data_IF_919991181038
#
_entry.id   IF_919991181038
#
_cell.length_a   1.000
_cell.length_b   1.000
_cell.length_c   1.000
_cell.angle_alpha   90.00
_cell.angle_beta   90.00
_cell.angle_gamma   90.00
#
_symmetry.space_group_name_H-M   'P 1'
#
loop_
_entity.id
_entity.type
_entity.pdbx_description
1 polymer ?
#
# COMPACT_ATOMS: atom_id res chain seq x y z
N UNK A 1 11.76 6.96 16.49
CA UNK A 1 12.39 8.46 15.96
C UNK A 1 11.87 8.13 14.48
N UNK A 2 11.05 9.59 13.72
CA UNK A 2 11.33 9.32 12.47
C UNK A 2 11.92 10.24 11.85
N UNK A 3 13.30 9.05 11.23
CA UNK A 3 14.37 9.59 10.51
C UNK A 3 13.94 10.07 9.24
N UNK A 4 15.04 11.37 8.75
CA UNK A 4 14.99 11.84 7.58
C UNK A 4 15.26 11.38 6.44
N UNK A 5 14.03 10.60 5.23
CA UNK A 5 14.06 9.81 4.84
C UNK A 5 15.58 10.61 3.40
N UNK A 6 15.73 11.32 3.50
CA UNK A 6 17.11 12.13 2.62
C UNK A 6 18.06 11.86 3.45
N UNK A 7 17.96 11.68 4.92
CA UNK A 7 19.04 11.67 6.00
C UNK A 7 19.53 10.36 5.57
N UNK A 8 18.69 8.96 5.74
CA UNK A 8 18.67 7.40 5.31
C UNK A 8 19.51 7.28 3.52
N UNK A 9 19.25 8.02 3.02
CA UNK A 9 19.68 7.99 1.33
C UNK A 9 21.18 9.07 1.14
N UNK A 10 21.32 9.28 1.99
CA UNK A 10 22.73 10.56 2.11
C UNK A 10 22.31 11.79 1.28
N UNK A 11 21.63 12.08 0.72
CA UNK A 11 20.65 12.87 0.19
C UNK A 11 20.25 14.41 0.94
N UNK A 12 21.02 15.42 0.42
CA UNK A 12 20.10 16.71 1.02
C UNK A 12 18.59 17.00 0.77
N UNK A 13 18.36 17.47 2.02
CA UNK A 13 16.47 17.56 1.48
C UNK A 13 16.48 18.48 0.49
N UNK A 14 15.80 18.34 -0.88
CA UNK A 14 15.85 18.67 -2.08
C UNK A 14 14.85 18.28 -2.58
N UNK A 15 15.09 18.14 -4.05
CA UNK A 15 14.16 17.68 -5.36
C UNK A 15 15.20 17.25 -6.32
N UNK A 16 14.55 15.66 -6.22
CA UNK A 16 15.59 14.64 -6.75
C UNK A 16 14.76 14.12 -8.33
N UNK A 17 15.09 13.75 -9.16
CA UNK A 17 14.56 12.94 -9.84
C UNK A 17 14.44 11.55 -9.71
N UNK A 18 13.53 11.03 -10.05
CA UNK A 18 13.15 9.33 -9.84
C UNK A 18 14.69 8.54 -9.90
N UNK A 19 15.64 8.70 -11.05
CA UNK A 19 16.41 8.27 -11.60
C UNK A 19 17.55 8.03 -10.66
N UNK A 20 17.65 9.34 -9.99
CA UNK A 20 18.79 9.96 -9.00
C UNK A 20 18.69 9.32 -7.70
N UNK A 21 17.51 9.12 -7.07
CA UNK A 21 16.46 8.42 -6.01
C UNK A 21 17.15 7.15 -5.66
N UNK A 22 16.88 6.34 -7.38
CA UNK A 22 17.14 4.97 -7.62
C UNK A 22 18.69 4.62 -7.79
N UNK A 23 19.42 5.78 -8.31
CA UNK A 23 21.13 5.71 -8.54
C UNK A 23 21.21 5.57 -6.91
N UNK A 24 21.14 6.84 -6.27
CA UNK A 24 21.29 6.54 -5.03
C UNK A 24 21.22 4.88 -3.88
N UNK A 25 20.04 4.60 -4.12
CA UNK A 25 19.37 3.31 -3.54
C UNK A 25 20.43 2.19 -3.62
N UNK A 26 20.71 2.01 -5.20
CA UNK A 26 21.44 0.88 -5.57
C UNK A 26 22.73 0.56 -4.33
N UNK A 27 23.66 2.53 -4.85
CA UNK A 27 24.63 2.35 -4.22
C UNK A 27 25.16 1.56 -2.68
N UNK A 28 23.95 2.67 -1.63
CA UNK A 28 23.81 2.58 -0.54
C UNK A 28 23.37 0.63 -0.45
N UNK A 29 22.25 0.04 -1.16
CA UNK A 29 21.93 -1.41 -0.70
C UNK A 29 23.45 -1.99 -0.94
N UNK A 30 24.21 -1.67 -2.49
CA UNK A 30 25.53 -2.55 -2.65
C UNK A 30 26.44 -2.73 -1.31
N UNK A 31 27.03 -1.22 -1.15
CA UNK A 31 27.68 -0.98 0.42
C UNK A 31 27.05 -2.18 1.81
N UNK A 32 25.95 -2.25 2.14
CA UNK A 32 25.17 -3.01 3.41
C UNK A 32 25.60 -4.01 2.80
N UNK A 33 24.79 -4.75 2.27
CA UNK A 33 24.98 -6.16 1.25
C UNK A 33 26.34 -7.12 1.02
N UNK A 34 27.61 -5.77 1.40
CA UNK A 34 28.79 -6.04 1.34
C UNK A 34 29.23 -6.37 3.29
N UNK A 35 29.01 -5.34 3.84
CA UNK A 35 29.07 -5.42 5.01
C UNK A 35 28.02 -6.97 5.28
N UNK A 36 26.84 -7.14 5.01
CA UNK A 36 26.38 -8.29 5.75
C UNK A 36 27.12 -9.29 5.31
N UNK A 37 27.74 -9.78 4.27
CA UNK A 37 28.58 -10.77 4.03
C UNK A 37 29.82 -10.69 4.96
N UNK A 38 30.45 -10.03 5.39
CA UNK A 38 31.72 -10.01 6.59
C UNK A 38 31.09 -10.66 7.55
N UNK A 39 29.55 -10.41 7.99
CA UNK A 39 29.13 -11.57 8.95
C UNK A 39 29.36 -10.64 10.20
N UNK A 40 30.05 -9.75 10.83
CA UNK A 40 29.98 -9.02 12.35
C UNK A 40 28.87 -8.28 12.77
N UNK A 41 28.42 -7.63 11.52
CA UNK A 41 26.82 -6.91 11.92
C UNK A 41 25.50 -7.25 11.04
N UNK A 42 25.80 -8.75 11.11
CA UNK A 42 24.54 -9.03 10.24
C UNK A 42 23.03 -8.16 10.84
N UNK A 43 22.48 -8.46 12.30
CA UNK A 43 21.07 -7.46 12.93
C UNK A 43 20.93 -6.17 12.33
N UNK A 44 22.17 -5.38 12.82
CA UNK A 44 22.42 -4.28 12.29
C UNK A 44 22.49 -3.72 10.55
N UNK A 45 23.33 -4.70 9.93
CA UNK A 45 23.33 -4.70 8.57
C UNK A 45 21.60 -5.05 7.70
N UNK A 46 20.81 -5.65 8.82
CA UNK A 46 19.57 -6.37 8.23
C UNK A 46 18.21 -4.37 8.74
N UNK A 47 18.63 -4.20 9.91
CA UNK A 47 18.14 -3.13 9.89
C UNK A 47 17.89 -2.06 9.59
N UNK A 48 19.14 -1.93 8.64
CA UNK A 48 19.61 -0.59 7.82
C UNK A 48 19.73 -0.61 7.01
N UNK A 49 19.34 -2.07 5.99
CA UNK A 49 18.52 -1.85 4.77
C UNK A 49 17.23 -1.95 4.80
N UNK A 50 16.60 -2.56 6.10
CA UNK A 50 14.95 -2.15 5.85
C UNK A 50 14.88 -1.14 6.19
N UNK A 51 15.41 0.43 6.47
CA UNK A 51 15.53 1.50 6.51
C UNK A 51 15.90 2.02 5.27
N UNK A 52 16.62 1.82 5.05
CA UNK A 52 16.67 2.11 3.41
C UNK A 52 15.54 2.22 2.51
N UNK A 53 15.03 1.03 2.38
CA UNK A 53 14.31 0.29 1.71
C UNK A 53 13.12 1.24 2.01
N UNK A 54 12.15 1.75 3.16
CA UNK A 54 11.49 2.45 3.66
C UNK A 54 11.72 4.04 3.40
N UNK A 55 12.99 4.30 3.05
CA UNK A 55 12.96 5.58 2.81
C UNK A 55 12.90 5.80 1.28
N UNK A 56 13.34 4.87 0.62
CA UNK A 56 13.09 5.19 -1.11
C UNK A 56 12.04 4.76 -1.87
N UNK A 57 11.37 3.77 -1.00
CA UNK A 57 9.69 3.97 -0.98
C UNK A 57 8.94 5.33 -0.74
N UNK A 58 9.44 6.16 0.47
CA UNK A 58 8.61 7.07 0.91
C UNK A 58 9.20 8.47 -0.19
N UNK A 59 10.40 8.58 -0.84
CA UNK A 59 10.83 9.54 -1.46
C UNK A 59 10.13 8.92 -3.30
N UNK A 60 9.88 7.80 -3.77
CA UNK A 60 9.82 7.14 -4.82
C UNK A 60 7.94 7.80 -4.64
N UNK A 61 7.53 7.55 -3.47
CA UNK A 61 5.89 7.83 -3.65
C UNK A 61 5.10 8.63 -3.11
N UNK A 62 6.29 9.77 -2.45
CA UNK A 62 6.20 11.09 -1.90
C UNK A 62 6.12 11.98 -3.78
N UNK A 63 4.76 12.71 -3.53
CA UNK A 63 4.83 13.36 -4.84
C UNK A 63 5.50 13.80 -5.34
N UNK A 64 6.47 13.91 -6.48
CA UNK A 64 7.64 14.60 -6.44
C UNK A 64 6.99 15.93 -6.75
N UNK A 65 7.77 16.89 -5.80
CA UNK A 65 7.15 18.02 -5.22
C UNK A 65 6.31 19.11 -7.10
N UNK A 66 5.58 19.31 -6.90
CA UNK A 66 4.98 19.89 -8.03
C UNK A 66 3.83 19.38 -8.87
N UNK A 67 3.92 18.02 -8.97
CA UNK A 67 2.46 17.73 -9.79
C UNK A 67 1.53 17.25 -8.30
N UNK A 68 0.96 18.44 -7.90
CA UNK A 68 -0.29 18.56 -7.61
C UNK A 68 -0.90 17.78 -9.13
N UNK A 69 -1.37 16.87 -8.92
CA UNK A 69 -2.29 16.29 -9.99
C UNK A 69 -3.24 17.51 -10.70
N UNK A 70 -2.75 17.60 -12.01
CA UNK A 70 -3.39 19.35 -12.59
C UNK A 70 -4.84 19.23 -11.76
N UNK A 71 -4.91 20.63 -11.21
CA UNK A 71 -6.31 20.74 -10.50
C UNK A 71 -7.52 20.21 -11.30
N UNK A 72 -7.48 20.08 -12.62
CA UNK A 72 -8.07 19.41 -13.46
C UNK A 72 -8.22 17.26 -13.33
N UNK A 73 -6.91 17.15 -13.35
CA UNK A 73 -7.00 15.84 -12.97
C UNK A 73 -7.09 15.46 -11.15
N UNK A 74 -6.87 16.24 -10.60
CA UNK A 74 -7.39 15.84 -8.78
C UNK A 74 -9.02 16.19 -8.65
N UNK A 75 -9.25 17.06 -9.56
CA UNK A 75 -10.91 17.46 -9.44
C UNK A 75 -11.63 16.00 -10.04
N UNK A 76 -10.87 15.67 -11.31
CA UNK A 76 -11.23 14.51 -12.21
C UNK A 76 -11.09 13.09 -11.33
N UNK A 77 -10.08 13.23 -10.54
CA UNK A 77 -9.57 11.95 -9.68
C UNK A 77 -11.31 11.84 -8.55
N UNK A 78 -11.27 13.16 -8.23
CA UNK A 78 -12.37 13.20 -6.51
C UNK A 78 -13.62 13.36 -7.46
N UNK A 79 -14.06 13.54 -8.67
CA UNK A 79 -15.18 13.40 -9.61
C UNK A 79 -15.65 11.74 -9.27
N UNK A 80 -14.33 11.34 -9.99
CA UNK A 80 -14.61 9.71 -10.20
C UNK A 80 -14.81 8.95 -8.97
N UNK A 81 -13.78 9.33 -7.76
CA UNK A 81 -14.30 8.94 -6.36
C UNK A 81 -15.45 8.87 -5.72
N UNK A 82 -16.06 9.99 -6.10
CA UNK A 82 -17.60 10.17 -5.77
C UNK A 82 -18.89 9.39 -6.39
N UNK A 83 -18.56 9.46 -7.26
CA UNK A 83 -19.25 8.58 -8.26
C UNK A 83 -18.84 7.04 -8.45
N UNK A 84 -17.97 6.60 -7.77
CA UNK A 84 -17.96 5.17 -7.43
C UNK A 84 -18.45 5.26 -6.29
N UNK A 85 -18.26 5.46 -5.36
CA UNK A 85 -19.16 5.91 -3.65
C UNK A 85 -20.38 5.93 -3.71
N UNK A 86 -21.05 6.90 -4.18
CA UNK A 86 -22.12 6.86 -4.71
C UNK A 86 -23.36 5.78 -5.41
N UNK A 87 -22.09 4.87 -6.52
CA UNK A 87 -22.58 4.08 -7.19
C UNK A 87 -22.81 2.48 -6.21
N UNK A 88 -21.77 2.97 -4.83
CA UNK A 88 -21.89 1.44 -4.15
C UNK A 88 -22.98 1.16 -3.49
N UNK A 89 -23.57 0.18 -3.18
CA UNK A 89 -25.00 -0.27 -2.55
C UNK A 89 -24.86 -1.05 -1.10
N UNK A 90 -24.65 -0.47 0.29
CA UNK A 90 -23.91 -1.75 1.08
C UNK A 90 -22.73 -2.08 1.05
N UNK A 91 -21.62 -1.42 0.52
CA UNK A 91 -20.64 -1.28 0.48
C UNK A 91 -19.75 -2.30 -1.19
N UNK A 92 -20.69 -2.62 -1.58
CA UNK A 92 -21.21 -3.58 -2.64
C UNK A 92 -21.22 -2.87 -4.23
N UNK A 93 -19.80 -3.22 -4.77
CA UNK A 93 -20.40 -3.33 -6.40
C UNK A 93 -21.03 -4.07 -7.49
N UNK A 94 -21.96 -3.58 -7.67
CA UNK A 94 -22.72 -4.47 -8.78
C UNK A 94 -22.25 -4.46 -10.33
N UNK A 95 -22.31 -5.86 -10.98
CA UNK A 95 -21.36 -5.85 -11.93
C UNK A 95 -21.74 -4.82 -13.13
N UNK A 96 -23.18 -4.58 -13.50
CA UNK A 96 -23.82 -3.78 -14.38
C UNK A 96 -23.25 -2.67 -13.83
N UNK A 97 -23.14 -1.76 -12.75
CA UNK A 97 -22.46 -0.95 -12.55
C UNK A 97 -20.86 -0.47 -12.50
N UNK A 98 -20.65 -1.43 -12.32
CA UNK A 98 -18.96 -1.98 -12.52
C UNK A 98 -18.46 -1.52 -13.95
N UNK A 99 -19.22 -2.03 -14.82
CA UNK A 99 -19.10 -1.67 -16.45
C UNK A 99 -19.08 -0.14 -16.86
N UNK A 100 -20.29 0.31 -16.38
CA UNK A 100 -21.13 1.96 -16.12
C UNK A 100 -19.78 2.77 -15.44
N UNK A 101 -19.10 2.05 -14.58
CA UNK A 101 -17.80 3.14 -13.99
C UNK A 101 -16.54 3.13 -14.84
N UNK A 102 -16.30 1.76 -15.74
CA UNK A 102 -15.69 1.78 -16.19
C UNK A 102 -15.68 2.45 -17.85
N UNK A 103 -16.92 2.46 -18.32
CA UNK A 103 -17.07 3.34 -19.32
C UNK A 103 -17.00 4.79 -19.00
N UNK A 104 -17.87 4.84 -18.24
CA UNK A 104 -17.14 6.72 -17.82
C UNK A 104 -15.52 7.37 -17.28
N UNK A 105 -15.05 6.32 -16.43
CA UNK A 105 -13.61 6.36 -16.59
C UNK A 105 -12.59 6.22 -17.92
N UNK A 106 -13.51 5.69 -18.89
CA UNK A 106 -12.90 5.97 -20.34
C UNK A 106 -13.14 7.27 -21.29
N UNK A 107 -14.43 7.81 -20.92
CA UNK A 107 -15.02 9.35 -21.44
C UNK A 107 -14.21 10.33 -20.43
N UNK A 108 -13.66 9.93 -19.35
CA UNK A 108 -13.14 11.13 -18.69
C UNK A 108 -11.27 11.10 -18.96
N UNK A 109 -10.92 10.00 -19.44
CA UNK A 109 -9.46 9.77 -19.82
C UNK A 109 -8.71 8.97 -18.96
N UNK A 110 -9.69 8.20 -17.95
CA UNK A 110 -8.65 6.55 -17.17
C UNK A 110 -8.73 5.68 -17.89
N UNK A 111 -7.44 5.55 -17.66
CA UNK A 111 -7.22 3.50 -18.25
C UNK A 111 -8.44 2.55 -17.38
N UNK A 112 -8.18 1.82 -18.03
CA UNK A 112 -9.83 0.29 -17.38
C UNK A 112 -8.90 0.18 -15.72
N UNK A 113 -7.49 0.25 -16.15
CA UNK A 113 -6.40 -0.69 -14.84
C UNK A 113 -7.30 0.27 -13.94
N UNK A 114 -6.55 1.97 -14.00
CA UNK A 114 -6.83 2.90 -13.16
C UNK A 114 -8.11 2.89 -12.31
N UNK A 115 -9.42 3.14 -13.19
CA UNK A 115 -10.51 2.94 -12.91
C UNK A 115 -10.92 1.67 -11.96
N UNK A 116 -10.22 0.31 -11.94
CA UNK A 116 -10.15 -0.92 -11.27
C UNK A 116 -9.62 -0.49 -9.98
N UNK A 117 -8.35 0.18 -9.71
CA UNK A 117 -8.06 0.48 -8.75
C UNK A 117 -9.00 1.95 -7.89
N UNK A 118 -8.98 2.60 -8.36
CA UNK A 118 -9.93 3.29 -7.83
C UNK A 118 -11.15 2.78 -7.01
N UNK A 119 -11.74 2.00 -7.91
CA UNK A 119 -13.04 1.23 -6.98
C UNK A 119 -12.62 0.10 -6.31
N UNK A 120 -11.38 -0.62 -6.35
CA UNK A 120 -10.79 -1.52 -4.81
C UNK A 120 -10.87 0.22 -3.69
N UNK A 121 -9.62 1.07 -4.14
CA UNK A 121 -9.61 2.03 -3.17
C UNK A 121 -10.83 2.32 -2.76
N UNK A 122 -11.98 2.93 -3.09
CA UNK A 122 -13.33 3.44 -2.19
C UNK A 122 -13.83 2.27 -1.60
N UNK A 123 -13.84 0.74 -2.36
CA UNK A 123 -14.62 -0.63 -1.12
C UNK A 123 -13.74 -0.76 -0.14
N UNK A 124 -12.38 -0.53 -0.12
CA UNK A 124 -11.63 -0.98 1.26
C UNK A 124 -11.86 0.20 1.98
N UNK A 125 -12.05 1.33 2.23
CA UNK A 125 -12.48 2.56 2.37
C UNK A 125 -10.90 3.35 2.48
N UNK A 126 -10.72 4.51 2.87
CA UNK A 126 -9.59 5.42 2.89
C UNK A 126 -8.49 4.54 4.52
N UNK A 127 -9.61 4.32 4.74
CA UNK A 127 -8.84 3.62 6.25
C UNK A 127 -8.20 2.76 6.71
N UNK A 128 -8.32 1.42 5.55
CA UNK A 128 -7.97 0.10 5.53
C UNK A 128 -6.31 -0.04 5.09
N UNK A 129 -6.47 0.47 3.96
CA UNK A 129 -5.60 0.46 2.43
C UNK A 129 -4.05 1.38 3.17
N UNK A 130 -4.34 2.37 3.72
CA UNK A 130 -3.29 3.23 4.53
C UNK A 130 -2.72 2.57 5.53
N UNK A 131 -3.49 1.52 6.28
CA UNK A 131 -3.22 0.88 7.85
C UNK A 131 -2.64 -0.33 7.52
N UNK A 132 -2.71 -0.80 6.37
CA UNK A 132 -1.27 -1.93 5.98
C UNK A 132 -0.29 -2.16 6.41
N UNK A 133 0.14 -0.79 6.93
CA UNK A 133 1.72 -0.50 7.13
C UNK A 133 1.93 -0.50 8.17
N UNK A 134 1.22 -0.81 9.58
CA UNK A 134 1.83 -0.28 10.70
C UNK A 134 1.15 -1.39 11.86
N UNK A 135 2.09 -2.10 12.13
CA UNK A 135 1.73 -4.25 12.98
C UNK A 135 1.72 -3.69 14.05
N UNK A 136 2.04 -2.30 14.69
CA UNK A 136 1.89 -1.27 16.06
C UNK A 136 0.57 -1.01 17.08
N UNK A 137 -0.35 -0.33 16.12
CA UNK A 137 -1.50 0.01 16.85
C UNK A 137 -2.90 -1.10 17.21
N UNK A 138 -2.90 -2.56 16.86
CA UNK A 138 -3.92 -3.72 17.07
C UNK A 138 -4.00 -3.53 18.25
N UNK A 139 -3.13 -3.04 19.40
CA UNK A 139 -4.06 -3.80 20.70
C UNK A 139 -4.73 -2.43 21.62
N UNK A 140 -5.22 -1.23 20.94
CA UNK A 140 -6.19 -0.19 21.75
C UNK A 140 -7.34 -0.13 21.61
N UNK A 141 -8.04 -0.40 20.02
CA UNK A 141 -9.10 -0.13 19.45
C UNK A 141 -10.11 -1.40 19.60
N UNK A 142 -10.28 -2.21 21.12
CA UNK A 142 -11.52 -2.89 21.17
C UNK A 142 -12.58 -1.93 22.46
N UNK A 143 -13.14 -1.46 21.55
CA UNK A 143 -14.63 -0.98 21.39
C UNK A 143 -15.20 0.01 20.85
N UNK A 144 -16.42 -0.93 20.28
CA UNK A 144 -17.68 -0.10 19.60
C UNK A 144 -17.69 -0.47 17.60
N UNK A 145 -18.00 -2.15 17.97
CA UNK A 145 -19.10 -2.39 16.61
C UNK A 145 -19.37 -3.63 16.96
N UNK A 146 -20.65 -3.84 17.87
CA UNK A 146 -20.77 -5.36 17.74
C UNK A 146 -22.02 -5.84 16.48
N UNK A 147 -21.47 -6.06 15.27
CA UNK A 147 -21.77 -6.52 14.17
C UNK A 147 -21.58 -7.55 13.76
N UNK A 148 -19.94 -7.57 13.47
CA UNK A 148 -19.09 -8.19 12.38
C UNK A 148 -18.39 -9.09 12.92
N UNK A 149 -19.05 -9.63 14.34
CA UNK A 149 -18.60 -11.06 15.01
C UNK A 149 -18.74 -12.65 14.31
N UNK A 150 -19.63 -12.48 13.27
CA UNK A 150 -20.13 -13.89 13.72
C UNK A 150 -19.33 -14.69 12.24
N UNK A 151 -18.46 -13.85 11.66
CA UNK A 151 -17.99 -14.45 10.06
C UNK A 151 -16.27 -15.06 10.44
N UNK A 152 -15.81 -14.32 11.60
CA UNK A 152 -14.29 -14.57 11.22
C UNK A 152 -14.32 -15.66 12.49
N UNK A 153 -14.99 -16.07 13.22
CA UNK A 153 -15.17 -17.64 13.70
C UNK A 153 -15.11 -18.88 12.09
N UNK A 154 -15.97 -18.76 11.53
CA UNK A 154 -15.94 -19.65 10.71
C UNK A 154 -14.77 -20.14 9.27
N UNK A 155 -14.00 -19.14 9.26
CA UNK A 155 -12.74 -19.25 8.32
C UNK A 155 -11.80 -19.73 9.49
N UNK A 156 -11.27 -19.43 10.78
CA UNK A 156 -10.28 -20.31 11.51
C UNK A 156 -10.46 -21.81 11.53
N UNK A 157 -12.02 -22.41 11.63
CA UNK A 157 -12.20 -23.43 11.54
C UNK A 157 -12.13 -24.50 10.56
N UNK A 158 -12.37 -23.66 9.20
CA UNK A 158 -11.63 -24.12 7.80
C UNK A 158 -9.87 -24.66 7.69
N UNK A 159 -9.45 -23.69 8.20
CA UNK A 159 -7.66 -23.14 7.92
C UNK A 159 -7.78 -24.36 9.09
N UNK A 160 -7.97 -24.71 10.09
CA UNK A 160 -6.98 -25.39 11.28
C UNK A 160 -7.32 -26.78 10.47
N UNK A 161 -8.80 -27.36 10.17
CA UNK A 161 -9.21 -28.58 9.60
C UNK A 161 -8.13 -29.30 8.01
N UNK A 162 -7.74 -27.87 7.06
CA UNK A 162 -7.35 -28.23 5.79
C UNK A 162 -5.96 -27.95 5.89
N UNK A 163 -5.67 -27.51 7.09
CA UNK A 163 -3.54 -27.59 7.30
C UNK A 163 -3.37 -29.18 8.05
N UNK A 164 -4.19 -29.44 8.52
CA UNK A 164 -4.43 -30.85 9.83
C UNK A 164 -4.55 -32.06 8.08
N UNK A 165 -5.15 -31.96 7.42
CA UNK A 165 -5.42 -32.75 6.53
C UNK A 165 -4.30 -32.55 5.50
N UNK A 166 -3.78 -31.51 4.89
CA UNK A 166 -2.12 -31.75 4.06
C UNK A 166 -1.39 -32.05 5.45
N UNK A 167 -1.15 -31.61 6.17
CA UNK A 167 -0.24 -32.59 7.28
C UNK A 167 -0.24 -34.04 7.01
N UNK A 168 -1.62 -34.70 7.19
CA UNK A 168 -1.42 -36.24 7.24
C UNK A 168 -1.46 -36.88 5.26
N UNK A 169 -1.42 -35.62 4.46
CA UNK A 169 -1.61 -36.24 3.43
C UNK A 169 0.19 -36.40 2.21
N UNK A 170 0.92 -35.71 3.60
CA UNK A 170 2.45 -36.13 3.33
C UNK A 170 2.89 -36.39 1.74
N UNK A 171 3.59 -35.19 1.36
CA UNK A 171 4.52 -35.27 0.47
C UNK A 171 5.86 -34.24 1.16
#
# INVERSE_FOLDING_TARGET
MSTDPFVVLGLTPGRYEPAEITRRFAECRQRLLRDLHAGWRYDDARRELDELYVAFRTLLNAPANGQAARPDEADRYTCMRRLIAASLEGGLLRASRRERLLEEGRRRGFADFHTHLLIAQVQAGEGELLRAGSPEEARSASQTSRVGARVAAAGLLGLAIFLTAVRWLNL
#
